data_IF_543765259120
#
_entry.id   IF_543765259120
#
_cell.length_a   1.000
_cell.length_b   1.000
_cell.length_c   1.000
_cell.angle_alpha   90.00
_cell.angle_beta   90.00
_cell.angle_gamma   90.00
#
_symmetry.space_group_name_H-M   'P 1'
#
loop_
_entity.id
_entity.type
_entity.pdbx_description
1 polymer ?
#
# COMPACT_ATOMS: atom_id res chain seq x y z
N UNK A 1 -15.08 -21.52 4.32
CA UNK A 1 -15.97 -22.40 4.44
C UNK A 1 -15.79 -22.98 5.88
N UNK A 2 -16.24 -22.24 6.78
CA UNK A 2 -15.84 -22.57 8.11
C UNK A 2 -17.36 -23.37 8.97
N UNK A 3 -17.17 -24.19 9.50
CA UNK A 3 -17.88 -25.59 9.93
C UNK A 3 -18.39 -24.61 11.21
N UNK A 4 -19.74 -24.35 11.34
CA UNK A 4 -20.39 -23.86 12.53
C UNK A 4 -20.87 -25.17 13.45
N UNK A 5 -19.69 -25.39 13.69
CA UNK A 5 -19.77 -26.37 15.16
C UNK A 5 -21.63 -26.06 15.88
N UNK A 6 -22.66 -26.72 15.36
CA UNK A 6 -23.65 -26.71 16.09
C UNK A 6 -23.37 -27.58 17.76
N UNK A 7 -23.75 -26.62 18.58
CA UNK A 7 -23.64 -27.76 19.87
C UNK A 7 -24.50 -28.77 19.85
N UNK A 8 -24.10 -29.59 20.29
CA UNK A 8 -24.96 -30.95 20.36
C UNK A 8 -25.65 -31.44 21.38
N UNK A 9 -26.26 -30.61 22.39
CA UNK A 9 -27.26 -30.79 23.23
C UNK A 9 -28.33 -29.27 22.69
N UNK A 10 -29.91 -29.68 22.50
CA UNK A 10 -30.84 -29.05 22.21
C UNK A 10 -31.05 -27.99 23.61
N UNK A 11 -30.78 -26.19 23.01
CA UNK A 11 -31.03 -25.70 23.73
C UNK A 11 -31.88 -25.34 24.92
N UNK A 12 -32.70 -26.27 24.34
CA UNK A 12 -34.11 -26.69 25.55
C UNK A 12 -33.10 -27.27 27.22
N UNK A 13 -32.44 -27.69 26.76
CA UNK A 13 -31.91 -29.03 28.22
C UNK A 13 -31.24 -28.25 28.77
N UNK A 14 -30.19 -26.61 28.61
CA UNK A 14 -29.28 -25.89 29.23
C UNK A 14 -30.57 -24.92 30.35
N UNK A 15 -29.69 -24.65 31.05
CA UNK A 15 -30.08 -23.97 32.42
C UNK A 15 -29.65 -22.25 31.91
N UNK A 16 -30.35 -21.41 32.37
CA UNK A 16 -30.22 -20.02 32.04
C UNK A 16 -29.25 -19.43 31.77
N UNK A 17 -28.30 -19.87 33.33
CA UNK A 17 -27.00 -19.48 32.73
C UNK A 17 -25.76 -19.50 31.89
N UNK A 18 -26.62 -21.16 31.79
CA UNK A 18 -25.36 -21.59 29.98
C UNK A 18 -26.12 -20.97 28.66
N UNK A 19 -27.36 -20.10 29.11
CA UNK A 19 -27.44 -19.62 27.79
C UNK A 19 -27.16 -18.14 27.74
N UNK A 20 -26.99 -17.42 28.91
CA UNK A 20 -26.82 -15.76 28.98
C UNK A 20 -25.06 -16.62 28.53
N UNK A 21 -24.01 -17.21 29.01
CA UNK A 21 -22.57 -17.85 28.16
C UNK A 21 -22.64 -16.89 26.86
N UNK A 22 -23.56 -18.39 26.18
CA UNK A 22 -23.45 -18.89 24.98
C UNK A 22 -24.01 -17.26 23.84
N UNK A 23 -24.79 -16.58 24.60
CA UNK A 23 -25.18 -14.98 24.22
C UNK A 23 -23.68 -14.22 24.62
N UNK A 24 -22.82 -14.53 25.62
CA UNK A 24 -22.15 -13.47 25.56
C UNK A 24 -20.60 -14.25 24.43
N UNK A 25 -20.32 -15.26 24.24
CA UNK A 25 -19.48 -16.09 23.16
C UNK A 25 -20.21 -15.28 21.94
N UNK A 26 -21.04 -15.52 21.41
CA UNK A 26 -22.07 -15.00 19.98
C UNK A 26 -23.13 -13.56 20.09
N UNK A 27 -21.73 -12.52 20.71
CA UNK A 27 -22.33 -11.38 21.26
C UNK A 27 -22.42 -10.35 19.65
N UNK A 28 -21.96 -10.86 18.71
CA UNK A 28 -22.26 -10.46 17.67
C UNK A 28 -22.56 -11.10 16.37
N UNK A 29 -23.25 -12.23 16.72
CA UNK A 29 -24.23 -13.19 16.02
C UNK A 29 -26.08 -12.95 15.78
N UNK A 30 -26.58 -12.21 15.53
CA UNK A 30 -27.89 -11.86 15.54
C UNK A 30 -28.29 -13.40 15.07
N UNK A 31 -28.10 -14.13 14.76
CA UNK A 31 -28.79 -15.54 14.21
C UNK A 31 -29.11 -16.31 15.15
N UNK A 32 -27.79 -16.41 15.91
CA UNK A 32 -27.49 -17.12 16.98
C UNK A 32 -28.42 -16.74 18.16
N UNK A 33 -27.89 -15.26 18.30
CA UNK A 33 -28.98 -14.53 19.43
C UNK A 33 -30.55 -14.91 19.27
N UNK A 34 -31.09 -14.93 17.83
CA UNK A 34 -32.12 -15.13 17.76
C UNK A 34 -32.93 -16.07 18.62
N UNK A 35 -31.82 -17.32 17.92
CA UNK A 35 -32.18 -18.47 18.75
C UNK A 35 -32.48 -18.92 19.94
N UNK A 36 -31.63 -17.72 20.56
CA UNK A 36 -31.45 -17.62 22.37
C UNK A 36 -32.57 -17.25 22.63
N UNK A 37 -33.17 -16.00 22.05
CA UNK A 37 -34.42 -15.53 22.12
C UNK A 37 -35.61 -16.34 22.51
N UNK A 38 -35.67 -17.18 21.20
CA UNK A 38 -36.67 -17.96 21.57
C UNK A 38 -36.78 -19.18 22.22
N UNK A 39 -35.67 -19.43 22.70
CA UNK A 39 -35.89 -20.09 23.97
C UNK A 39 -35.81 -19.74 24.93
N UNK A 40 -35.24 -18.46 25.71
CA UNK A 40 -35.40 -17.76 26.80
C UNK A 40 -37.56 -17.27 27.08
N UNK A 41 -37.60 -17.34 25.64
CA UNK A 41 -39.30 -17.00 25.39
C UNK A 41 -39.94 -18.34 26.06
N UNK A 42 -39.59 -19.36 25.94
CA UNK A 42 -40.32 -20.55 26.48
C UNK A 42 -40.80 -20.83 27.98
N UNK A 43 -39.37 -20.18 28.77
CA UNK A 43 -39.07 -20.29 30.01
C UNK A 43 -40.27 -18.98 30.51
N UNK A 44 -40.18 -19.77 31.74
CA UNK A 44 -41.47 -18.58 33.08
C UNK A 44 -40.34 -18.34 33.66
N UNK A 45 -41.02 -16.89 34.30
CA UNK A 45 -40.02 -16.04 35.32
C UNK A 45 -39.25 -15.22 35.20
N UNK A 46 -39.33 -13.93 36.13
CA UNK A 46 -38.71 -13.14 36.03
C UNK A 46 -36.94 -12.63 35.04
N UNK A 47 -36.22 -14.14 36.24
CA UNK A 47 -35.08 -14.46 35.05
C UNK A 47 -34.71 -14.55 33.44
N UNK A 48 -35.81 -15.44 33.30
CA UNK A 48 -35.96 -15.75 31.61
C UNK A 48 -36.57 -14.56 30.78
N UNK A 49 -37.37 -13.78 31.81
CA UNK A 49 -38.00 -12.50 31.08
C UNK A 49 -36.85 -11.27 30.89
N UNK A 50 -35.66 -11.45 32.06
CA UNK A 50 -34.88 -10.19 32.07
C UNK A 50 -33.31 -10.55 30.91
N UNK A 51 -33.31 -12.05 30.90
CA UNK A 51 -32.31 -12.56 29.66
C UNK A 51 -33.27 -12.26 28.64
N UNK A 52 -34.58 -12.65 27.88
CA UNK A 52 -35.15 -12.14 27.26
C UNK A 52 -34.87 -11.06 26.56
N UNK A 53 -34.99 -9.78 27.46
CA UNK A 53 -34.37 -8.60 27.24
C UNK A 53 -33.37 -7.98 26.71
N UNK A 54 -32.25 -8.72 27.61
CA UNK A 54 -30.54 -8.40 27.36
C UNK A 54 -30.29 -9.06 25.65
N UNK A 55 -30.84 -10.08 25.08
CA UNK A 55 -30.47 -10.78 24.18
C UNK A 55 -31.27 -9.96 23.35
N UNK A 56 -32.80 -9.34 23.43
CA UNK A 56 -33.33 -8.31 22.79
C UNK A 56 -32.41 -7.48 22.29
N UNK A 57 -31.98 -6.53 23.31
CA UNK A 57 -30.91 -5.52 22.93
C UNK A 57 -30.03 -5.39 22.39
N UNK A 58 -28.90 -7.05 22.90
CA UNK A 58 -27.81 -7.47 21.73
C UNK A 58 -28.23 -7.47 20.53
N UNK A 59 -29.28 -7.75 19.59
CA UNK A 59 -29.66 -7.75 18.82
C UNK A 59 -29.97 -6.92 17.54
N UNK A 60 -30.47 -5.55 18.85
CA UNK A 60 -30.33 -4.53 18.39
C UNK A 60 -29.21 -3.65 18.26
N UNK A 61 -28.12 -3.88 18.93
CA UNK A 61 -26.78 -3.29 18.87
C UNK A 61 -26.09 -4.04 17.63
N UNK A 62 -26.05 -5.38 17.39
CA UNK A 62 -25.74 -6.16 15.88
C UNK A 62 -26.37 -5.72 15.03
N UNK A 63 -27.51 -5.16 14.62
CA UNK A 63 -28.25 -4.53 13.85
C UNK A 63 -27.69 -3.05 13.41
N UNK A 64 -27.45 -2.32 14.55
CA UNK A 64 -26.74 -0.90 14.32
C UNK A 64 -25.62 -0.79 14.33
N UNK A 65 -24.64 -1.89 14.13
CA UNK A 65 -22.93 -2.11 13.66
C UNK A 65 -22.89 -2.45 12.80
N UNK A 66 -24.49 -3.21 12.25
CA UNK A 66 -23.95 -4.30 10.31
C UNK A 66 -23.97 -2.98 10.07
N UNK A 67 -24.76 -1.94 9.86
CA UNK A 67 -25.48 -1.32 8.52
C UNK A 67 -23.59 -0.35 8.30
N UNK A 68 -22.99 0.43 9.35
CA UNK A 68 -21.78 1.04 9.15
C UNK A 68 -20.46 0.42 8.44
N UNK A 69 -20.52 -1.07 9.34
CA UNK A 69 -19.58 -1.89 8.54
C UNK A 69 -20.08 -2.69 7.22
N UNK A 70 -21.02 -2.70 6.72
CA UNK A 70 -21.94 -2.57 5.49
C UNK A 70 -20.83 -2.00 4.37
N UNK A 71 -21.56 -0.35 4.69
CA UNK A 71 -21.14 0.90 3.77
C UNK A 71 -19.83 0.89 4.07
N UNK A 72 -19.02 0.78 5.02
CA UNK A 72 -17.64 0.67 5.17
C UNK A 72 -16.78 -0.51 4.37
N UNK A 73 -17.48 -1.56 3.92
CA UNK A 73 -17.19 -2.82 2.72
C UNK A 73 -17.14 -2.02 1.54
N UNK A 74 -18.60 -2.02 1.45
CA UNK A 74 -19.14 -1.09 0.27
C UNK A 74 -17.68 -0.18 -0.67
N UNK A 75 -17.11 0.99 0.61
CA UNK A 75 -16.50 1.37 0.83
C UNK A 75 -15.21 1.21 0.04
N UNK A 76 -14.86 0.39 0.73
CA UNK A 76 -13.55 -0.05 0.65
C UNK A 76 -13.22 -0.88 -0.95
N UNK A 77 -14.47 -1.95 -1.32
CA UNK A 77 -14.57 -2.71 -2.00
C UNK A 77 -14.44 -1.66 -3.64
N UNK A 78 -15.24 -0.32 -3.46
CA UNK A 78 -15.15 0.42 -4.53
C UNK A 78 -13.58 1.48 -4.51
N UNK A 79 -13.10 1.43 -3.44
CA UNK A 79 -11.63 2.22 -3.84
C UNK A 79 -10.44 1.20 -4.48
N UNK A 80 -10.91 -0.67 -4.12
CA UNK A 80 -9.87 -1.21 -4.71
C UNK A 80 -10.31 -1.80 -5.85
N UNK A 81 -11.38 -1.59 -6.41
CA UNK A 81 -11.59 -1.72 -7.90
C UNK A 81 -10.98 -0.53 -8.46
N UNK A 82 -11.10 0.61 -8.04
CA UNK A 82 -10.14 2.06 -8.87
C UNK A 82 -9.09 2.13 -8.21
N UNK A 83 -8.43 1.70 -7.26
CA UNK A 83 -6.54 1.35 -7.62
C UNK A 83 -6.19 0.40 -8.17
N UNK A 84 -6.87 -0.77 -8.58
CA UNK A 84 -6.75 -1.67 -9.44
C UNK A 84 -6.67 -1.34 -10.97
N UNK A 85 -7.39 -0.47 -11.33
CA UNK A 85 -7.52 -0.07 -12.37
C UNK A 85 -6.27 0.79 -12.99
N UNK A 86 -6.02 2.14 -11.92
CA UNK A 86 -5.00 2.70 -11.73
C UNK A 86 -3.76 1.77 -11.90
N UNK A 87 -3.46 0.94 -11.25
CA UNK A 87 -1.78 0.47 -10.97
C UNK A 87 -2.02 -0.45 -12.57
N UNK A 88 -3.16 -0.81 -13.09
CA UNK A 88 -3.21 -1.04 -14.74
C UNK A 88 -3.15 -0.56 -15.99
N UNK A 89 -3.46 0.86 -15.94
CA UNK A 89 -2.78 2.17 -16.40
C UNK A 89 -1.25 2.15 -16.25
N UNK A 90 -0.97 2.24 -15.15
CA UNK A 90 0.49 2.88 -15.13
C UNK A 90 1.55 1.85 -15.14
N UNK A 91 1.34 0.66 -14.93
CA UNK A 91 2.03 -0.20 -15.38
C UNK A 91 1.92 -0.54 -16.97
N UNK A 92 1.35 -0.18 -17.83
CA UNK A 92 0.74 -0.43 -18.96
C UNK A 92 1.69 1.26 -19.71
N UNK A 93 1.55 1.89 -19.23
CA UNK A 93 2.36 3.77 -19.43
C UNK A 93 3.86 3.14 -19.02
N UNK A 94 4.29 2.67 -17.96
CA UNK A 94 5.41 2.17 -17.48
C UNK A 94 6.21 1.01 -18.63
N UNK A 95 5.47 0.55 -19.07
CA UNK A 95 5.70 -0.35 -20.31
C UNK A 95 6.39 0.02 -21.51
N UNK A 96 5.24 1.08 -21.56
CA UNK A 96 5.33 1.98 -23.27
C UNK A 96 6.54 2.81 -23.26
N UNK A 97 7.25 3.56 -21.92
CA UNK A 97 8.03 3.94 -21.55
C UNK A 97 9.06 3.49 -21.84
N UNK A 98 9.29 2.31 -21.31
CA UNK A 98 10.83 1.26 -20.95
C UNK A 98 10.68 0.85 -22.74
N UNK A 99 9.32 0.77 -23.32
CA UNK A 99 10.02 -0.02 -24.70
C UNK A 99 10.46 1.33 -25.31
N UNK A 100 9.80 2.82 -25.40
CA UNK A 100 10.36 3.99 -26.31
C UNK A 100 11.62 4.07 -25.75
N UNK A 101 12.48 3.45 -24.05
CA UNK A 101 13.38 4.04 -23.99
C UNK A 101 14.46 2.91 -23.88
N UNK A 102 14.17 1.66 -24.61
CA UNK A 102 15.14 0.56 -24.66
C UNK A 102 15.30 0.60 -26.38
N UNK A 103 15.51 1.22 -26.87
CA UNK A 103 16.15 1.84 -27.87
C UNK A 103 17.27 1.81 -27.64
N UNK A 104 19.07 1.41 -27.65
CA UNK A 104 20.18 1.49 -27.21
C UNK A 104 20.53 3.23 -28.30
N UNK A 105 20.36 4.13 -26.71
CA UNK A 105 21.23 5.32 -27.76
C UNK A 105 22.27 4.78 -28.82
N UNK A 106 22.36 5.04 -29.65
CA UNK A 106 23.44 5.03 -30.43
C UNK A 106 24.46 5.99 -29.82
N UNK A 107 25.53 5.45 -30.03
CA UNK A 107 26.78 6.90 -29.62
C UNK A 107 27.27 8.12 -29.71
N UNK A 108 25.86 8.86 -30.04
CA UNK A 108 25.49 9.98 -30.42
C UNK A 108 25.54 10.99 -29.34
N UNK A 109 26.37 12.41 -29.53
CA UNK A 109 26.36 13.29 -28.96
C UNK A 109 25.20 13.45 -27.63
N UNK A 110 23.95 13.38 -28.03
CA UNK A 110 23.10 13.62 -27.28
C UNK A 110 23.25 12.45 -25.77
N UNK A 111 24.04 11.50 -26.06
CA UNK A 111 24.31 10.90 -25.19
C UNK A 111 25.20 10.83 -24.22
N UNK A 112 26.23 12.05 -24.36
CA UNK A 112 27.49 12.44 -23.56
C UNK A 112 26.39 13.88 -22.49
N UNK A 113 25.91 14.09 -23.36
CA UNK A 113 25.08 15.57 -23.05
C UNK A 113 24.07 15.25 -21.65
N UNK A 114 23.06 13.84 -22.31
CA UNK A 114 22.05 13.83 -21.34
C UNK A 114 22.34 13.29 -19.82
N UNK A 115 23.98 12.41 -20.30
CA UNK A 115 24.53 11.95 -18.85
C UNK A 115 25.17 12.63 -17.73
N UNK A 116 25.10 14.60 -18.03
CA UNK A 116 25.41 15.85 -17.45
C UNK A 116 24.09 16.42 -17.10
N UNK A 117 23.24 15.88 -17.54
CA UNK A 117 22.02 16.97 -17.51
C UNK A 117 22.11 18.16 -18.52
N UNK A 118 22.73 18.14 -19.87
CA UNK A 118 22.42 19.32 -20.46
C UNK A 118 22.06 18.79 -21.62
N UNK A 119 21.54 19.65 -22.80
CA UNK A 119 21.32 19.87 -23.65
C UNK A 119 22.03 19.57 -24.73
N UNK A 120 22.16 19.08 -26.00
CA UNK A 120 23.09 19.55 -27.46
C UNK A 120 23.45 20.94 -27.51
N UNK A 121 22.14 21.82 -27.14
CA UNK A 121 22.23 23.08 -27.48
C UNK A 121 22.62 23.98 -26.01
N UNK A 122 23.05 23.27 -25.47
CA UNK A 122 23.25 24.18 -23.57
C UNK A 122 24.21 25.28 -24.28
N UNK A 123 23.98 26.41 -24.00
CA UNK A 123 25.71 28.06 -23.89
C UNK A 123 27.08 27.35 -23.90
N UNK A 124 27.53 27.82 -23.68
CA UNK A 124 28.98 27.29 -23.75
C UNK A 124 29.68 27.63 -22.22
N UNK A 125 28.86 28.71 -22.21
CA UNK A 125 29.13 29.31 -20.31
C UNK A 125 28.41 28.08 -19.81
N UNK A 126 27.50 27.85 -20.02
CA UNK A 126 26.19 26.64 -18.95
C UNK A 126 27.26 25.59 -18.83
N UNK A 127 28.46 24.79 -19.99
CA UNK A 127 28.84 23.82 -19.90
C UNK A 127 29.96 23.95 -18.45
N UNK A 128 30.73 24.97 -18.87
CA UNK A 128 31.71 25.53 -17.79
C UNK A 128 31.26 25.50 -16.49
N UNK A 129 30.23 26.11 -16.03
CA UNK A 129 29.55 26.07 -14.38
C UNK A 129 28.91 25.06 -14.61
N UNK A 130 28.22 23.87 -15.14
CA UNK A 130 27.67 22.54 -14.45
C UNK A 130 28.73 21.82 -14.18
N UNK A 131 30.33 21.87 -15.07
CA UNK A 131 31.60 21.21 -14.73
C UNK A 131 32.01 21.74 -13.25
N UNK A 132 32.09 22.66 -13.43
CA UNK A 132 32.84 23.42 -11.92
C UNK A 132 32.00 23.08 -10.68
N UNK A 133 30.51 22.81 -10.69
CA UNK A 133 29.66 22.16 -9.58
C UNK A 133 29.75 20.99 -9.74
N UNK A 134 29.68 20.01 -10.61
CA UNK A 134 29.79 18.59 -10.59
C UNK A 134 31.44 18.51 -9.63
N UNK A 135 32.44 19.63 -9.90
CA UNK A 135 34.27 19.18 -9.49
C UNK A 135 33.50 19.31 -8.11
N UNK A 136 33.03 20.24 -7.72
CA UNK A 136 33.13 20.45 -6.50
C UNK A 136 32.36 19.50 -5.53
N UNK A 137 31.29 19.02 -5.80
CA UNK A 137 30.39 17.89 -5.50
C UNK A 137 31.03 16.62 -5.62
N UNK A 138 31.59 16.10 -6.74
CA UNK A 138 32.19 14.92 -6.29
C UNK A 138 33.99 14.80 -6.39
N UNK A 139 34.21 16.19 -5.73
CA UNK A 139 35.92 16.32 -5.13
C UNK A 139 36.15 14.78 -4.65
N UNK A 140 37.25 13.85 -4.82
CA UNK A 140 37.71 12.82 -3.88
C UNK A 140 38.12 13.80 -2.61
N UNK A 141 38.65 15.02 -3.06
CA UNK A 141 39.02 15.63 -1.69
C UNK A 141 38.40 16.01 -0.27
N UNK A 142 36.82 15.61 -0.92
CA UNK A 142 35.67 16.06 0.01
C UNK A 142 35.35 15.13 0.95
N UNK A 143 35.69 14.00 0.56
CA UNK A 143 35.37 12.35 1.36
C UNK A 143 36.54 12.36 2.17
N UNK A 144 36.63 12.17 3.65
CA UNK A 144 37.31 11.19 4.17
C UNK A 144 37.37 10.13 4.65
N UNK A 145 36.26 9.32 4.32
CA UNK A 145 36.40 7.68 3.71
C UNK A 145 36.81 7.29 2.97
N UNK A 146 37.82 6.66 3.17
CA UNK A 146 38.35 5.55 1.87
C UNK A 146 37.71 5.07 1.06
N UNK A 147 36.48 4.44 1.18
CA UNK A 147 35.84 3.04 0.04
C UNK A 147 34.54 4.65 -0.24
N UNK A 148 34.29 5.20 0.38
CA UNK A 148 33.39 6.44 -0.60
C UNK A 148 34.56 7.33 -1.28
N UNK A 149 35.62 7.63 -0.83
CA UNK A 149 36.69 8.29 -1.79
C UNK A 149 37.16 7.36 -3.15
N UNK A 150 37.14 6.33 -3.40
CA UNK A 150 37.56 5.29 -4.60
C UNK A 150 36.43 5.24 -5.39
N UNK A 151 34.76 5.57 -4.74
CA UNK A 151 33.59 5.49 -5.82
C UNK A 151 33.07 7.21 -6.10
N UNK A 152 33.98 8.19 -5.27
CA UNK A 152 33.96 9.45 -5.69
C UNK A 152 34.72 9.21 -6.96
N UNK A 153 36.08 9.32 -6.54
CA UNK A 153 37.35 9.12 -8.13
C UNK A 153 36.91 8.56 -9.29
N UNK A 154 35.84 7.31 -9.36
CA UNK A 154 35.45 7.21 -10.21
C UNK A 154 34.57 7.39 -11.15
N UNK A 155 33.12 8.22 -9.88
CA UNK A 155 32.24 9.05 -10.45
C UNK A 155 33.02 9.86 -11.37
N UNK A 156 33.62 10.78 -10.19
CA UNK A 156 34.42 11.95 -10.78
C UNK A 156 35.01 11.70 -12.61
N UNK A 157 35.97 10.63 -12.86
CA UNK A 157 36.74 10.14 -13.75
C UNK A 157 35.44 10.22 -15.18
N UNK A 158 34.34 9.29 -14.49
CA UNK A 158 33.47 8.97 -15.32
C UNK A 158 32.57 10.18 -15.67
N UNK A 159 32.12 10.87 -15.09
CA UNK A 159 31.60 12.62 -15.40
C UNK A 159 32.85 13.26 -16.23
N UNK A 160 33.99 13.43 -16.25
CA UNK A 160 35.23 14.43 -17.01
C UNK A 160 34.83 14.02 -17.73
N UNK A 161 35.29 12.43 -18.12
CA UNK A 161 35.44 11.81 -19.76
C UNK A 161 33.84 12.50 -20.50
N UNK A 162 32.54 12.38 -20.06
CA UNK A 162 31.37 13.06 -20.68
C UNK A 162 31.57 14.47 -20.82
N UNK A 163 32.75 15.21 -19.98
CA UNK A 163 32.53 16.83 -20.67
C UNK A 163 33.63 16.67 -21.93
N UNK A 164 35.22 16.02 -21.34
CA UNK A 164 36.16 15.79 -22.66
C UNK A 164 34.97 15.38 -24.04
N UNK A 165 34.42 14.24 -24.07
CA UNK A 165 33.80 13.84 -25.21
C UNK A 165 32.82 15.10 -25.68
N UNK A 166 31.88 16.13 -24.76
CA UNK A 166 30.83 17.09 -25.44
C UNK A 166 32.04 17.98 -25.91
N UNK A 167 33.15 18.58 -25.62
CA UNK A 167 34.09 19.42 -25.70
C UNK A 167 34.37 19.06 -27.55
N UNK A 168 34.92 17.21 -27.41
CA UNK A 168 35.14 17.08 -28.88
C UNK A 168 34.35 17.15 -29.73
N UNK A 169 33.38 16.55 -29.67
CA UNK A 169 32.12 17.15 -30.41
C UNK A 169 31.35 18.64 -30.94
N UNK A 170 31.78 19.38 -30.00
CA UNK A 170 31.57 20.70 -30.10
C UNK A 170 32.56 21.67 -31.06
N UNK A 171 33.81 20.86 -31.31
CA UNK A 171 34.64 21.47 -32.13
C UNK A 171 34.79 20.79 -33.61
N UNK A 172 34.53 19.55 -33.41
CA UNK A 172 33.87 18.99 -34.99
C UNK A 172 32.81 19.79 -35.85
#
# INVERSE_FOLDING_TARGET
MTAAQQPERPLREWPLEQLAEQAALHAADAEALSALVLEARHRRGARAKALEARLTRMIAACAANAEPQQDQAARLRTTLAAAAREITVLRARVALLEQTQGAPPEPDAASAFRRVHLSPDAPAWLLVEVRRAFRRRYHPDTTTDQQHRRRSEEVFKRVEADFEEIERLRRM
#
